data_IF_332127767221
#
_entry.id   IF_332127767221
#
_cell.length_a   1.000
_cell.length_b   1.000
_cell.length_c   1.000
_cell.angle_alpha   90.00
_cell.angle_beta   90.00
_cell.angle_gamma   90.00
#
_symmetry.space_group_name_H-M   'P 1'
#
loop_
_entity.id
_entity.type
_entity.pdbx_description
1 polymer ?
#
# COMPACT_ATOMS: atom_id res chain seq x y z
N UNK A 1 -8.01 -12.84 -6.99
CA UNK A 1 -7.69 -11.35 -6.58
C UNK A 1 -5.93 -11.76 -6.63
N UNK A 2 -5.27 -10.84 -7.55
CA UNK A 2 -3.66 -10.63 -7.62
C UNK A 2 -3.40 -10.99 -6.23
N UNK A 3 -1.68 -11.60 -5.88
CA UNK A 3 -1.07 -11.43 -4.80
C UNK A 3 -0.53 -10.37 -4.78
N UNK A 4 -1.09 -9.55 -3.52
CA UNK A 4 -0.76 -7.85 -3.00
C UNK A 4 1.11 -8.54 -2.28
N UNK A 5 2.02 -7.90 -2.80
CA UNK A 5 3.16 -8.53 -1.82
C UNK A 5 2.94 -7.00 -0.63
N UNK A 6 3.49 -6.65 0.21
CA UNK A 6 3.69 -5.77 1.28
C UNK A 6 4.96 -5.87 1.69
N UNK A 7 5.14 -4.18 1.72
CA UNK A 7 6.64 -3.87 1.67
C UNK A 7 6.54 -3.61 3.45
N UNK A 8 7.31 -4.64 4.30
CA UNK A 8 7.63 -4.31 5.64
C UNK A 8 8.70 -4.05 6.06
N UNK A 9 8.48 -2.32 6.63
CA UNK A 9 9.17 -0.95 6.75
C UNK A 9 8.98 -0.80 8.52
N UNK A 10 9.54 -1.89 9.43
CA UNK A 10 9.89 -1.37 10.85
C UNK A 10 10.60 -0.32 11.00
N UNK A 11 10.54 0.57 11.98
CA UNK A 11 11.09 2.02 12.08
C UNK A 11 11.27 2.12 13.47
N UNK A 12 12.44 2.78 14.76
CA UNK A 12 13.06 3.16 15.31
C UNK A 12 13.61 4.60 15.32
N UNK A 13 13.57 5.21 16.72
CA UNK A 13 14.35 6.48 17.17
C UNK A 13 15.02 6.17 17.77
N UNK A 14 16.33 6.73 18.18
CA UNK A 14 17.49 5.95 19.15
C UNK A 14 17.51 6.40 20.59
N UNK A 15 16.40 7.16 21.11
CA UNK A 15 16.19 7.90 22.13
C UNK A 15 15.17 6.32 22.78
N UNK A 16 14.83 6.06 22.43
CA UNK A 16 14.20 4.67 22.76
C UNK A 16 14.82 3.15 22.84
N UNK A 17 14.14 2.53 23.33
CA UNK A 17 14.60 0.85 23.29
C UNK A 17 14.94 0.39 22.01
N UNK A 18 15.97 -0.23 21.54
CA UNK A 18 16.83 -0.61 20.28
C UNK A 18 16.45 -2.10 20.18
N UNK A 19 16.70 -2.69 21.28
CA UNK A 19 15.75 -4.25 21.64
C UNK A 19 14.83 -4.40 21.30
N UNK A 20 13.70 -3.89 21.87
CA UNK A 20 12.29 -3.73 21.98
C UNK A 20 12.18 -3.27 20.71
N UNK A 21 12.53 -2.12 19.72
CA UNK A 21 11.83 -2.05 18.67
C UNK A 21 12.49 -3.48 17.67
N UNK A 22 13.73 -4.02 18.00
CA UNK A 22 13.81 -5.43 16.79
C UNK A 22 12.91 -6.17 17.32
N UNK A 23 12.36 -6.62 18.77
CA UNK A 23 11.76 -7.24 18.85
C UNK A 23 10.41 -7.51 18.57
N UNK A 24 9.49 -5.97 18.29
CA UNK A 24 8.54 -6.08 18.30
C UNK A 24 8.37 -6.42 16.37
N UNK A 25 9.46 -5.79 15.79
CA UNK A 25 9.46 -5.75 14.06
C UNK A 25 9.46 -7.37 14.03
N UNK A 26 10.21 -8.48 14.95
CA UNK A 26 9.69 -9.72 14.72
C UNK A 26 8.48 -10.38 14.68
N UNK A 27 8.35 -9.88 16.16
CA UNK A 27 6.73 -10.25 16.19
C UNK A 27 5.54 -9.85 15.10
N UNK A 28 5.38 -8.78 15.03
CA UNK A 28 5.06 -7.97 13.76
C UNK A 28 5.46 -8.78 12.07
N UNK A 29 6.41 -9.18 11.98
CA UNK A 29 6.65 -9.94 10.60
C UNK A 29 6.14 -11.28 10.88
N UNK A 30 6.21 -11.91 12.24
CA UNK A 30 5.46 -13.51 12.23
C UNK A 30 4.37 -13.21 12.15
N UNK A 31 3.34 -12.30 12.72
CA UNK A 31 1.86 -11.99 12.69
C UNK A 31 1.35 -12.20 11.09
N UNK A 32 2.28 -10.78 10.66
CA UNK A 32 1.75 -11.08 9.44
C UNK A 32 2.20 -12.11 8.16
N UNK A 33 2.89 -12.79 8.53
CA UNK A 33 3.24 -14.52 7.59
C UNK A 33 2.18 -15.56 8.44
N UNK A 34 1.61 -14.92 9.82
CA UNK A 34 0.90 -16.40 10.14
C UNK A 34 -0.54 -16.10 9.56
N UNK A 35 -0.90 -14.65 9.56
CA UNK A 35 -2.17 -14.01 9.05
C UNK A 35 -2.30 -14.17 7.45
N UNK A 36 -0.91 -15.19 6.90
CA UNK A 36 -0.90 -15.39 5.18
C UNK A 36 -0.76 -14.34 4.55
N UNK A 37 0.04 -13.05 4.94
CA UNK A 37 0.26 -11.39 4.28
C UNK A 37 1.76 -11.90 3.74
N UNK A 38 2.10 -11.72 2.14
CA UNK A 38 2.96 -11.90 1.64
C UNK A 38 3.96 -10.69 2.19
N UNK A 39 5.24 -11.02 2.93
CA UNK A 39 5.91 -9.38 3.26
C UNK A 39 6.67 -9.72 2.66
N UNK A 40 7.24 -8.45 1.96
CA UNK A 40 8.62 -7.82 1.25
C UNK A 40 9.23 -7.04 2.84
N UNK A 41 10.88 -7.63 3.30
CA UNK A 41 10.88 -7.28 4.72
C UNK A 41 11.85 -6.77 4.42
N UNK A 42 13.09 -5.71 4.87
CA UNK A 42 14.38 -4.78 5.56
C UNK A 42 15.48 -5.89 5.78
N UNK A 43 15.29 -6.50 6.11
CA UNK A 43 16.24 -7.36 7.16
C UNK A 43 17.54 -7.59 6.87
N UNK A 44 17.66 -7.47 5.69
CA UNK A 44 18.80 -7.15 4.79
C UNK A 44 20.23 -6.10 4.62
N UNK A 45 19.21 -4.52 4.97
CA UNK A 45 19.06 -3.13 4.90
C UNK A 45 20.29 -3.02 5.80
N UNK A 46 20.06 -3.26 6.92
CA UNK A 46 20.97 -3.41 8.10
C UNK A 46 20.90 -4.22 9.33
N UNK A 47 22.04 -4.54 10.07
CA UNK A 47 22.03 -5.41 11.24
C UNK A 47 20.72 -5.79 12.22
N UNK A 48 20.09 -4.34 12.11
CA UNK A 48 18.64 -4.44 13.48
C UNK A 48 17.30 -4.33 12.06
N UNK A 49 17.32 -4.52 11.02
CA UNK A 49 16.47 -4.76 9.58
C UNK A 49 15.11 -3.83 9.95
N UNK A 50 15.73 -2.17 10.64
CA UNK A 50 14.65 -1.15 11.19
C UNK A 50 15.29 0.17 9.95
N UNK A 51 14.14 0.75 9.51
CA UNK A 51 14.51 2.16 9.19
C UNK A 51 14.58 3.56 9.96
N UNK A 52 15.50 3.93 9.78
CA UNK A 52 16.02 5.05 11.15
C UNK A 52 17.09 6.51 10.44
N UNK A 53 17.63 5.78 9.48
CA UNK A 53 18.37 6.95 8.69
C UNK A 53 18.30 6.62 7.42
N UNK A 54 18.62 7.87 6.37
CA UNK A 54 18.55 8.41 5.29
C UNK A 54 19.40 7.72 4.28
N UNK A 55 20.51 7.07 4.60
CA UNK A 55 21.10 5.85 3.85
C UNK A 55 20.56 4.45 3.91
N UNK A 56 19.73 4.24 4.48
CA UNK A 56 18.36 3.05 4.25
C UNK A 56 17.54 3.23 3.19
N UNK A 57 17.24 4.33 2.76
CA UNK A 57 16.44 4.62 1.82
C UNK A 57 16.29 4.12 0.21
N UNK A 58 17.61 4.25 -0.32
CA UNK A 58 17.66 3.86 -1.57
C UNK A 58 18.27 2.29 -2.17
N UNK A 59 18.59 1.78 -0.88
CA UNK A 59 18.38 0.25 -0.87
C UNK A 59 17.63 -0.15 -1.06
N UNK A 60 16.35 -0.01 -0.05
CA UNK A 60 15.17 0.01 0.35
C UNK A 60 14.05 0.03 -0.80
N UNK A 61 14.35 0.96 -1.53
CA UNK A 61 13.59 1.60 -3.01
C UNK A 61 14.02 0.75 -4.01
N UNK A 62 15.44 0.26 -3.72
CA UNK A 62 15.68 -0.81 -4.92
C UNK A 62 15.04 -2.11 -4.73
N UNK A 63 14.81 -2.39 -3.58
CA UNK A 63 15.03 -3.91 -3.18
C UNK A 63 13.16 -4.03 -3.03
N UNK A 64 12.28 -2.77 -3.05
CA UNK A 64 10.83 -3.18 -3.45
C UNK A 64 10.27 -3.11 -4.74
N UNK A 65 11.07 -2.23 -5.52
CA UNK A 65 11.13 -1.88 -6.77
C UNK A 65 10.66 -3.21 -7.50
N UNK A 66 12.30 -4.07 -7.40
CA UNK A 66 12.93 -4.75 -7.74
C UNK A 66 11.87 -6.15 -7.59
N UNK A 67 11.83 -6.59 -6.23
CA UNK A 67 10.46 -7.17 -5.80
C UNK A 67 8.73 -6.97 -6.23
N UNK A 68 8.48 -5.94 -6.66
CA UNK A 68 7.27 -5.77 -7.28
C UNK A 68 6.42 -5.06 -5.94
N UNK A 69 6.63 -4.53 -4.65
CA UNK A 69 5.91 -4.10 -3.89
C UNK A 69 4.92 -3.53 -3.97
N UNK A 70 3.50 -3.71 -3.73
CA UNK A 70 2.48 -3.07 -4.11
C UNK A 70 1.73 -1.93 -3.16
N UNK A 71 2.17 -2.22 -2.11
CA UNK A 71 2.67 -0.95 -0.73
C UNK A 71 2.93 -1.41 0.24
N UNK A 72 3.14 -0.38 1.04
CA UNK A 72 4.39 -0.43 2.05
C UNK A 72 3.30 -0.33 3.75
N UNK A 73 4.10 -0.75 4.70
CA UNK A 73 3.34 -0.74 5.99
C UNK A 73 4.75 0.16 7.02
N UNK A 74 4.41 1.28 7.27
CA UNK A 74 5.53 2.03 8.05
C UNK A 74 4.69 1.26 9.75
N UNK A 75 6.04 0.40 10.06
CA UNK A 75 5.30 0.06 11.66
C UNK A 75 6.35 0.84 12.70
N UNK A 76 5.61 1.56 13.49
CA UNK A 76 6.56 2.07 14.32
C UNK A 76 6.93 1.29 15.65
N UNK A 77 8.21 0.31 15.23
CA UNK A 77 8.44 -0.40 15.99
C UNK A 77 8.68 0.13 18.22
N UNK A 78 8.97 1.59 17.89
CA UNK A 78 9.18 2.00 19.29
C UNK A 78 8.69 3.73 18.94
N UNK A 79 9.07 4.49 18.86
CA UNK A 79 8.53 5.90 18.49
C UNK A 79 9.12 6.34 16.82
N UNK A 80 9.69 5.60 16.28
CA UNK A 80 9.93 5.81 14.94
C UNK A 80 10.75 6.84 14.28
N UNK A 81 11.68 7.20 13.28
CA UNK A 81 12.00 8.01 12.74
C UNK A 81 10.83 8.91 11.36
N UNK A 82 10.45 9.97 12.07
CA UNK A 82 9.42 10.35 11.39
C UNK A 82 9.57 11.19 9.64
N UNK A 83 10.61 11.47 9.89
CA UNK A 83 11.26 11.98 8.44
C UNK A 83 11.61 11.14 7.43
N UNK A 84 12.62 9.56 7.54
CA UNK A 84 12.95 8.94 7.03
C UNK A 84 11.90 7.97 6.29
N UNK A 85 10.90 7.74 7.42
CA UNK A 85 9.49 7.67 6.69
C UNK A 85 8.70 8.17 5.74
N UNK A 86 8.81 9.41 5.99
CA UNK A 86 8.15 10.61 5.10
C UNK A 86 9.11 10.53 3.64
N UNK A 87 10.16 10.46 3.81
CA UNK A 87 11.00 10.80 2.14
C UNK A 87 11.03 9.27 1.82
N UNK A 88 11.03 8.32 2.44
CA UNK A 88 11.03 6.84 1.38
C UNK A 88 9.50 6.22 1.10
N UNK A 89 8.11 6.86 1.73
CA UNK A 89 7.45 6.50 0.91
C UNK A 89 6.66 7.97 0.04
N UNK A 90 7.53 8.60 -0.31
CA UNK A 90 7.25 9.52 -1.38
C UNK A 90 7.69 9.72 -2.01
N UNK A 91 9.48 8.61 -2.51
CA UNK A 91 10.15 8.34 -3.02
C UNK A 91 9.30 6.86 -3.90
N UNK A 92 9.27 6.14 -2.92
CA UNK A 92 7.87 4.93 -3.65
C UNK A 92 6.75 5.75 -4.37
N UNK A 93 6.08 5.99 -3.67
CA UNK A 93 4.51 6.41 -4.20
C UNK A 93 3.48 5.80 -4.41
N UNK A 94 3.64 4.68 -3.42
CA UNK A 94 3.02 3.14 -2.95
C UNK A 94 1.77 3.66 -2.38
N UNK A 95 0.77 3.13 -2.10
CA UNK A 95 0.03 3.16 -0.64
C UNK A 95 0.61 2.73 0.36
N UNK A 96 0.20 3.17 1.05
CA UNK A 96 0.89 3.75 2.89
C UNK A 96 0.13 3.29 3.94
N UNK A 97 -0.06 2.40 4.84
CA UNK A 97 0.19 2.13 6.06
C UNK A 97 0.84 2.43 7.22
N UNK A 98 -0.03 3.28 7.69
CA UNK A 98 0.81 3.84 9.08
C UNK A 98 0.50 2.99 10.52
N UNK A 99 0.70 2.06 11.17
CA UNK A 99 0.71 2.07 12.48
C UNK A 99 2.04 1.49 13.53
N UNK A 100 1.26 1.02 14.60
CA UNK A 100 2.59 1.03 15.54
C UNK A 100 1.98 -0.11 16.54
N UNK A 101 2.59 -1.29 17.30
CA UNK A 101 1.94 -1.82 18.26
C UNK A 101 1.76 -1.06 19.65
N UNK A 102 0.26 -1.36 20.17
CA UNK A 102 0.45 -0.90 21.41
C UNK A 102 1.36 -0.58 21.96
N UNK A 103 1.89 0.31 23.11
CA UNK A 103 2.81 0.40 24.20
C UNK A 103 2.37 -0.13 25.52
N UNK A 104 3.56 -0.62 26.29
CA UNK A 104 3.24 -1.26 27.39
C UNK A 104 3.14 0.08 28.46
N UNK A 105 3.07 -0.21 29.58
CA UNK A 105 3.16 0.61 31.04
C UNK A 105 4.94 0.80 30.84
N UNK A 106 4.82 1.78 31.44
CA UNK A 106 6.35 2.47 31.33
C UNK A 106 6.80 1.58 32.64
N UNK A 107 7.95 1.65 32.69
CA UNK A 107 8.86 0.68 34.00
C UNK A 107 8.34 1.17 34.59
N UNK A 108 8.92 0.42 36.35
CA UNK A 108 8.85 1.04 37.43
C UNK A 108 9.27 2.42 38.15
N UNK A 109 10.68 3.27 37.07
CA UNK A 109 11.25 4.01 37.60
C UNK A 109 10.57 5.31 36.86
N UNK A 110 9.97 4.59 36.00
CA UNK A 110 9.08 5.72 35.04
C UNK A 110 9.69 5.67 33.31
N UNK A 111 9.97 5.12 33.23
CA UNK A 111 11.08 4.44 31.80
C UNK A 111 10.35 4.44 30.96
N UNK A 112 9.76 4.96 29.62
CA UNK A 112 9.27 4.57 28.67
C UNK A 112 10.02 3.65 27.64
N UNK A 113 9.95 2.50 27.41
CA UNK A 113 10.82 1.76 25.94
C UNK A 113 10.23 2.10 24.71
N UNK A 114 9.23 2.57 24.66
CA UNK A 114 8.83 2.84 23.26
C UNK A 114 7.70 4.07 23.99
N UNK A 115 7.05 4.56 22.62
CA UNK A 115 6.21 5.78 22.59
C UNK A 115 5.71 5.59 21.40
N UNK A 116 5.12 4.85 20.45
CA UNK A 116 4.88 4.46 19.17
C UNK A 116 3.30 5.31 18.91
N UNK A 117 2.83 5.45 19.47
CA UNK A 117 1.49 5.69 19.41
C UNK A 117 1.76 7.66 19.21
N UNK A 118 2.91 8.33 20.29
CA UNK A 118 3.23 9.67 19.94
C UNK A 118 4.11 10.07 18.28
N UNK A 119 4.55 9.07 18.12
CA UNK A 119 5.51 8.51 16.73
C UNK A 119 4.74 8.61 15.66
N UNK A 120 3.35 7.93 15.85
CA UNK A 120 2.57 8.12 14.62
C UNK A 120 1.74 9.20 14.25
N UNK A 121 1.74 9.79 15.53
CA UNK A 121 0.86 11.21 15.68
C UNK A 121 1.98 12.57 14.64
N UNK A 122 3.56 12.26 15.26
CA UNK A 122 4.64 12.99 14.43
C UNK A 122 4.84 12.52 13.11
N UNK A 123 5.05 11.11 12.64
CA UNK A 123 5.07 10.66 11.28
C UNK A 123 3.71 11.08 10.57
N UNK A 124 2.33 10.99 11.12
CA UNK A 124 1.57 11.38 10.20
C UNK A 124 1.23 13.06 9.73
N UNK A 125 1.92 13.62 10.70
CA UNK A 125 2.14 15.19 10.19
C UNK A 125 3.01 15.17 9.11
N UNK A 126 4.18 14.69 9.31
CA UNK A 126 5.05 14.72 8.30
C UNK A 126 4.56 14.30 7.29
N UNK A 127 4.00 13.25 7.20
CA UNK A 127 3.80 12.59 5.87
C UNK A 127 1.93 13.66 4.93
N UNK A 128 1.64 14.24 5.83
CA UNK A 128 0.73 15.22 5.48
C UNK A 128 1.70 16.45 4.69
N UNK A 129 3.12 16.83 5.32
CA UNK A 129 3.52 17.93 5.04
C UNK A 129 4.12 17.48 3.16
N UNK A 130 4.44 16.27 3.50
CA UNK A 130 5.12 15.54 2.00
C UNK A 130 3.92 15.27 1.25
N UNK A 131 3.05 15.82 1.33
CA UNK A 131 1.18 15.22 0.59
C UNK A 131 1.57 13.58 0.41
N UNK A 132 1.85 12.85 1.10
CA UNK A 132 1.95 11.24 0.91
C UNK A 132 0.45 11.14 1.44
N UNK A 133 -0.32 10.48 0.92
CA UNK A 133 -1.59 9.92 1.22
C UNK A 133 -1.50 8.33 1.85
N UNK A 134 -2.05 8.79 3.28
CA UNK A 134 -2.04 7.40 3.98
C UNK A 134 -2.96 6.76 4.47
N UNK A 135 -3.04 5.43 4.97
CA UNK A 135 -3.90 4.96 5.85
C UNK A 135 -3.58 5.16 7.17
N UNK A 136 -4.47 5.48 8.49
CA UNK A 136 -4.11 5.20 9.48
C UNK A 136 -4.35 4.13 10.38
N UNK A 137 -4.09 3.14 10.71
CA UNK A 137 -4.63 2.08 11.31
C UNK A 137 -4.46 2.49 12.82
N UNK A 138 -5.22 1.82 14.01
CA UNK A 138 -5.70 2.12 15.15
C UNK A 138 -4.65 1.58 15.84
N UNK A 139 -3.88 2.29 17.01
CA UNK A 139 -2.64 1.61 17.57
C UNK A 139 -3.21 0.48 18.55
N UNK A 140 -2.57 -0.61 18.50
CA UNK A 140 -3.73 -1.77 18.30
C UNK A 140 -2.32 -3.11 19.10
N UNK A 141 -2.63 -4.25 19.85
CA UNK A 141 -1.68 -5.36 20.03
C UNK A 141 -2.18 -6.17 18.67
N UNK A 142 -1.04 -6.93 18.60
CA UNK A 142 -0.97 -7.81 17.22
C UNK A 142 -2.10 -8.81 17.31
N UNK A 143 -2.43 -9.27 18.75
CA UNK A 143 -3.70 -9.96 18.68
C UNK A 143 -4.93 -9.79 18.89
N UNK A 144 -5.15 -8.26 18.60
CA UNK A 144 -6.45 -7.76 18.82
C UNK A 144 -7.20 -7.94 17.07
N UNK A 145 -8.32 -8.36 17.46
CA UNK A 145 -9.03 -8.05 16.02
C UNK A 145 -8.75 -7.35 14.75
N UNK A 146 -8.45 -5.81 15.15
CA UNK A 146 -8.21 -4.51 14.81
C UNK A 146 -7.15 -4.68 13.75
N UNK A 147 -5.97 -5.62 14.31
CA UNK A 147 -4.79 -5.77 13.58
C UNK A 147 -5.02 -6.38 11.96
N UNK A 148 -5.18 -7.84 12.38
CA UNK A 148 -5.63 -8.57 11.24
C UNK A 148 -6.89 -7.65 9.97
N UNK A 149 -7.81 -7.30 10.90
CA UNK A 149 -9.06 -6.92 10.11
C UNK A 149 -8.27 -5.43 9.28
N UNK A 150 -7.69 -4.65 9.76
CA UNK A 150 -6.59 -3.58 9.49
C UNK A 150 -5.94 -3.56 8.28
N UNK A 151 -5.01 -4.37 8.79
CA UNK A 151 -3.99 -5.16 7.56
C UNK A 151 -4.84 -5.98 6.31
N UNK A 152 -5.58 -6.45 6.65
CA UNK A 152 -6.43 -6.94 5.34
C UNK A 152 -7.38 -5.99 4.39
N UNK A 153 -7.79 -4.70 5.13
CA UNK A 153 -8.20 -3.29 4.69
C UNK A 153 -7.66 -2.95 3.57
N UNK A 154 -6.27 -2.69 4.38
CA UNK A 154 -5.25 -2.05 3.70
C UNK A 154 -4.82 -3.17 2.12
N UNK A 155 -4.60 -4.32 2.27
CA UNK A 155 -4.70 -4.76 1.59
C UNK A 155 -5.41 -4.83 -0.06
N UNK A 156 -6.55 -4.57 0.70
CA UNK A 156 -7.69 -3.85 -0.48
C UNK A 156 -7.47 -2.96 -0.87
N UNK A 157 -6.70 -2.40 -0.41
CA UNK A 157 -6.95 -0.43 -0.93
C UNK A 157 -5.41 -0.90 -1.98
N UNK A 158 -4.49 -1.76 -1.59
CA UNK A 158 -3.64 -1.96 -2.38
C UNK A 158 -3.48 -2.38 -3.51
N UNK A 159 -4.29 -3.53 -3.50
CA UNK A 159 -5.43 -4.08 -4.64
C UNK A 159 -6.56 -3.24 -5.73
N UNK A 160 -7.34 -2.19 -5.25
CA UNK A 160 -7.63 -1.64 -5.77
C UNK A 160 -6.67 -0.30 -6.27
N UNK A 161 -5.64 0.20 -6.11
CA UNK A 161 -4.89 1.02 -6.74
C UNK A 161 -4.36 0.52 -7.65
N UNK A 162 -3.63 -0.99 -7.48
CA UNK A 162 -3.14 -1.79 -8.64
C UNK A 162 -3.87 -1.88 -10.23
N UNK A 163 -4.87 -2.52 -9.45
CA UNK A 163 -6.07 -2.60 -10.96
C UNK A 163 -6.18 -1.66 -11.32
N UNK A 164 -6.67 -0.31 -10.63
CA UNK A 164 -7.01 0.90 -11.15
C UNK A 164 -5.90 1.49 -12.08
N UNK A 165 -4.91 1.79 -11.80
CA UNK A 165 -3.60 2.56 -12.54
C UNK A 165 -3.35 1.27 -13.64
N UNK A 166 -3.70 0.40 -13.90
CA UNK A 166 -3.76 -0.90 -15.12
C UNK A 166 -5.03 -0.93 -15.61
N UNK A 167 -6.34 -0.30 -15.58
CA UNK A 167 -7.38 -0.38 -15.97
C UNK A 167 -7.58 0.21 -17.54
N UNK A 168 -8.22 -0.64 -18.98
CA UNK A 168 -8.84 -0.25 -20.11
C UNK A 168 -10.13 -0.25 -20.19
N UNK A 169 -10.88 0.74 -20.54
CA UNK A 169 -12.15 0.95 -21.14
C UNK A 169 -12.22 0.94 -22.30
N UNK A 170 -12.90 0.02 -22.66
CA UNK A 170 -13.09 -0.04 -24.27
C UNK A 170 -14.19 0.49 -24.05
N UNK A 171 -14.64 2.00 -25.32
CA UNK A 171 -15.41 2.72 -25.58
C UNK A 171 -16.56 2.11 -27.06
N UNK A 172 -17.55 1.41 -26.81
CA UNK A 172 -18.37 1.44 -28.04
C UNK A 172 -18.99 2.29 -28.38
N UNK A 173 -18.35 2.64 -29.70
CA UNK A 173 -19.08 3.98 -30.43
C UNK A 173 -19.05 5.31 -29.67
N UNK A 174 -19.43 6.43 -30.28
CA UNK A 174 -19.82 7.45 -29.80
C UNK A 174 -20.79 7.82 -29.19
N UNK A 175 -20.72 8.18 -28.22
CA UNK A 175 -22.14 8.85 -27.30
C UNK A 175 -23.10 9.55 -28.28
N UNK A 176 -24.07 9.86 -28.08
CA UNK A 176 -25.34 11.08 -28.42
C UNK A 176 -24.37 11.81 -28.13
N UNK A 177 -25.20 13.00 -29.08
CA UNK A 177 -24.79 14.58 -29.05
C UNK A 177 -24.70 15.41 -27.57
N UNK A 178 -26.23 15.08 -27.42
CA UNK A 178 -26.82 15.83 -26.27
C UNK A 178 -26.33 14.94 -24.99
N UNK A 179 -25.37 13.92 -24.59
CA UNK A 179 -25.37 13.05 -23.53
C UNK A 179 -23.92 13.68 -23.10
N UNK A 180 -24.09 14.69 -22.67
CA UNK A 180 -22.64 15.67 -21.87
C UNK A 180 -22.55 15.39 -20.38
N UNK A 181 -23.31 14.68 -19.84
CA UNK A 181 -23.45 13.94 -18.41
C UNK A 181 -21.86 12.55 -18.25
N UNK A 182 -21.74 11.89 -19.85
CA UNK A 182 -20.81 11.11 -19.86
C UNK A 182 -19.47 11.71 -20.53
N UNK A 183 -19.39 12.60 -20.96
CA UNK A 183 -18.24 13.82 -21.20
C UNK A 183 -16.89 13.29 -20.20
N UNK A 184 -15.97 12.91 -20.79
CA UNK A 184 -14.52 12.51 -19.41
C UNK A 184 -13.69 13.09 -20.47
N UNK A 185 -12.20 13.61 -19.83
CA UNK A 185 -10.96 13.81 -20.29
C UNK A 185 -10.20 12.36 -20.57
N UNK A 186 -10.13 12.24 -21.66
CA UNK A 186 -9.48 11.12 -21.69
C UNK A 186 -7.60 11.35 -21.50
N UNK A 187 -7.62 12.14 -21.84
CA UNK A 187 -5.65 12.78 -21.59
C UNK A 187 -5.57 12.97 -19.75
N UNK A 188 -6.43 13.66 -19.29
CA UNK A 188 -6.48 13.73 -17.76
C UNK A 188 -7.05 12.13 -16.80
N UNK A 189 -7.32 10.96 -18.04
CA UNK A 189 -7.51 9.70 -16.76
C UNK A 189 -5.89 8.51 -17.55
N UNK A 190 -5.66 9.49 -18.74
CA UNK A 190 -4.42 8.69 -19.03
C UNK A 190 -3.42 9.00 -18.54
N UNK A 191 -3.09 10.33 -17.89
CA UNK A 191 -1.59 11.15 -17.12
C UNK A 191 -2.09 11.01 -15.72
N UNK A 192 -2.78 11.19 -15.31
CA UNK A 192 -3.08 11.21 -13.74
C UNK A 192 -3.24 9.63 -13.23
N UNK A 193 -3.80 8.30 -14.27
CA UNK A 193 -4.57 7.50 -13.50
C UNK A 193 -3.66 6.27 -14.70
N UNK A 194 -2.85 6.28 -15.27
CA UNK A 194 -2.70 5.39 -16.38
C UNK A 194 -3.70 5.15 -17.13
N UNK A 195 -4.95 5.47 -16.91
CA UNK A 195 -5.68 4.18 -17.65
C UNK A 195 -6.34 5.28 -19.36
N UNK A 196 -6.29 4.00 -19.74
CA UNK A 196 -6.42 4.10 -21.29
C UNK A 196 -8.05 3.77 -21.61
N UNK A 197 -8.58 5.12 -22.76
CA UNK A 197 -9.80 4.60 -23.46
C UNK A 197 -9.82 3.97 -24.21
N UNK A 198 -10.23 3.11 -25.24
CA UNK A 198 -10.15 2.35 -26.71
C UNK A 198 -11.42 2.03 -26.97
N UNK A 199 -12.08 3.66 -27.70
CA UNK A 199 -12.87 3.17 -28.92
C UNK A 199 -13.08 2.86 -29.96
N UNK A 200 -13.99 1.93 -30.59
CA UNK A 200 -14.45 1.34 -31.15
C UNK A 200 -15.67 1.89 -32.03
N UNK A 201 -15.46 1.74 -33.42
CA UNK A 201 -16.85 2.37 -33.91
C UNK A 201 -17.92 1.07 -34.12
N UNK A 202 -19.05 1.35 -34.61
CA UNK A 202 -20.08 1.24 -33.95
C UNK A 202 -20.19 -0.28 -35.64
N UNK A 203 -19.62 -0.13 -36.76
CA UNK A 203 -19.35 -1.18 -37.26
C UNK A 203 -18.37 -2.43 -37.03
N UNK A 204 -17.32 -1.97 -36.11
CA UNK A 204 -16.87 -3.40 -35.27
C UNK A 204 -17.50 -3.83 -34.81
N UNK A 205 -18.57 -3.18 -33.62
CA UNK A 205 -19.37 -3.65 -32.58
C UNK A 205 -20.42 -4.85 -33.57
N UNK A 206 -20.55 -4.16 -34.90
CA UNK A 206 -21.80 -5.44 -35.51
C UNK A 206 -21.50 -5.84 -35.94
N UNK A 207 -20.41 -6.54 -36.48
CA UNK A 207 -19.31 -7.23 -37.22
C UNK A 207 -19.18 -8.22 -36.22
N UNK A 208 -18.49 -8.02 -34.84
CA UNK A 208 -17.99 -9.32 -33.70
C UNK A 208 -19.51 -9.57 -33.06
N UNK A 209 -20.78 -9.26 -33.46
CA UNK A 209 -21.76 -9.74 -32.98
C UNK A 209 -22.42 -10.95 -34.33
N UNK A 210 -21.93 -10.46 -35.46
CA UNK A 210 -22.46 -11.23 -36.55
C UNK A 210 -21.73 -12.52 -36.13
N UNK A 211 -20.04 -12.29 -35.96
CA UNK A 211 -18.65 -12.91 -35.94
C UNK A 211 -19.40 -14.11 -34.48
N UNK A 212 -19.77 -13.94 -33.63
CA UNK A 212 -20.24 -13.94 -32.07
C UNK A 212 -21.71 -15.19 -32.39
N UNK A 213 -22.94 -14.85 -33.42
CA UNK A 213 -23.80 -15.56 -33.78
C UNK A 213 -23.05 -16.37 -34.66
N UNK A 214 -22.52 -16.53 -35.35
CA UNK A 214 -21.92 -17.32 -36.57
C UNK A 214 -21.17 -18.73 -36.09
N UNK A 215 -20.56 -18.45 -34.67
CA UNK A 215 -20.23 -19.23 -34.20
C UNK A 215 -21.17 -20.42 -33.27
N UNK A 216 -20.96 -21.30 -33.85
CA UNK A 216 -22.41 -22.32 -33.21
C UNK A 216 -21.61 -23.33 -31.92
N UNK A 217 -19.89 -23.39 -31.95
CA UNK A 217 -19.44 -23.84 -30.23
C UNK A 217 -20.01 -22.93 -29.11
N UNK A 218 -20.04 -21.32 -29.28
CA UNK A 218 -20.69 -20.39 -27.93
C UNK A 218 -22.05 -21.00 -27.62
N UNK A 219 -23.05 -20.76 -28.68
CA UNK A 219 -24.65 -21.40 -28.03
C UNK A 219 -24.18 -22.51 -27.58
N UNK A 220 -23.75 -23.26 -27.24
CA UNK A 220 -23.96 -24.30 -26.21
C UNK A 220 -23.15 -24.08 -24.96
N UNK A 221 -22.55 -22.89 -24.63
CA UNK A 221 -21.53 -22.42 -23.45
C UNK A 221 -22.90 -21.52 -22.20
N UNK A 222 -24.00 -21.58 -23.01
CA UNK A 222 -24.79 -20.63 -22.18
C UNK A 222 -26.59 -21.44 -21.83
#
# INVERSE_FOLDING_TARGET
>A
MDKIKLGFVPTRRSIFSAPDAIKYRGLTADRLREIGVDIVDIDDINDEGLLFDDSHIEPIVKKFRAEGVDGIMLCHANFGTEYVCARLARELGLPVLLWGPRDERPEPDGTRLRDSQCGLFATGKVLRRFQVPFTYMTNCRLTDPEFERGVWDFLAVCNVVKTFKHTRILQMATRPFDFWSTMCNEGELLEKFNIQLSPIPMTELVQAVRDAQADEQRSEEH
#
